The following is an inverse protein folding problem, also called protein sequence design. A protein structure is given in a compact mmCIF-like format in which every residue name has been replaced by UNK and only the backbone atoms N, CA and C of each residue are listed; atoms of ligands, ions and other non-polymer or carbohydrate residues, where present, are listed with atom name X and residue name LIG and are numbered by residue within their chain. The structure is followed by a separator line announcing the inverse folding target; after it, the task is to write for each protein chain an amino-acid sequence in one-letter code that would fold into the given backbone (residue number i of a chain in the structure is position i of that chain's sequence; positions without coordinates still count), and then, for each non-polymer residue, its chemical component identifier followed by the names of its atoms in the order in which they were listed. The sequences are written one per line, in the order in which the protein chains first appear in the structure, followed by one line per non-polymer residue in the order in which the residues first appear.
data_IF_396929080342
#
_entry.id   IF_396929080342
#
_cell.length_a   1.000
_cell.length_b   1.000
_cell.length_c   1.000
_cell.angle_alpha   90.00
_cell.angle_beta   90.00
_cell.angle_gamma   90.00
#
_symmetry.space_group_name_H-M   'P 1'
#
loop_
_entity.id
_entity.type
_entity.pdbx_description
1 polymer ?
#
# COMPACT_ATOMS: atom_id res chain seq x y z
N UNK A 1 27.83 -5.63 28.88
CA UNK A 1 26.56 -4.68 27.95
C UNK A 1 25.85 -5.10 26.76
N UNK A 2 26.56 -5.61 25.49
CA UNK A 2 25.73 -5.59 24.31
C UNK A 2 25.80 -7.40 24.13
N UNK A 3 25.61 -8.64 24.95
CA UNK A 3 24.60 -9.15 25.02
C UNK A 3 23.23 -9.08 24.89
N UNK A 4 22.54 -8.71 26.03
CA UNK A 4 21.26 -8.58 26.10
C UNK A 4 20.67 -7.72 24.51
N UNK A 5 21.37 -7.09 24.36
CA UNK A 5 21.22 -6.05 22.92
C UNK A 5 20.87 -7.15 21.33
N UNK A 6 22.01 -7.91 21.16
CA UNK A 6 22.67 -8.79 20.44
C UNK A 6 21.33 -9.84 20.45
N UNK A 7 20.63 -10.06 21.76
CA UNK A 7 19.83 -11.82 21.42
C UNK A 7 18.46 -10.70 21.43
N UNK A 8 18.08 -9.39 21.45
CA UNK A 8 16.61 -9.18 20.98
C UNK A 8 16.64 -8.51 19.83
N UNK A 9 17.82 -8.17 19.39
CA UNK A 9 17.71 -8.15 17.64
C UNK A 9 17.84 -9.58 17.02
N UNK A 10 18.34 -10.78 17.33
CA UNK A 10 18.37 -11.79 16.91
C UNK A 10 16.75 -12.20 16.57
N UNK A 11 16.23 -12.01 17.82
CA UNK A 11 14.59 -12.41 18.17
C UNK A 11 14.04 -11.23 17.52
N UNK A 12 14.25 -10.03 17.21
CA UNK A 12 13.31 -9.24 16.38
C UNK A 12 13.58 -9.79 14.66
N UNK A 13 14.25 -10.20 14.30
CA UNK A 13 15.09 -10.26 13.12
C UNK A 13 14.21 -11.88 12.82
N UNK A 14 14.21 -12.75 13.82
CA UNK A 14 14.24 -14.04 13.33
C UNK A 14 12.59 -13.78 13.39
N UNK A 15 11.55 -12.96 14.13
CA UNK A 15 10.26 -13.02 14.58
C UNK A 15 9.43 -12.42 13.00
N UNK A 16 10.41 -11.83 12.35
CA UNK A 16 9.76 -10.54 11.54
C UNK A 16 10.02 -11.75 10.34
N UNK A 17 11.00 -12.24 10.15
CA UNK A 17 11.51 -13.44 8.67
C UNK A 17 10.12 -14.39 9.02
N UNK A 18 9.92 -14.97 10.21
CA UNK A 18 8.77 -15.74 10.24
C UNK A 18 7.43 -15.21 9.87
N UNK A 19 7.27 -14.20 10.84
CA UNK A 19 6.10 -13.56 10.35
C UNK A 19 6.18 -13.43 8.43
N UNK A 20 7.17 -12.82 7.93
CA UNK A 20 7.43 -12.49 6.76
C UNK A 20 6.92 -13.75 5.77
N UNK A 21 7.17 -14.78 6.19
CA UNK A 21 7.04 -15.79 4.83
C UNK A 21 6.04 -16.47 5.36
N UNK A 22 5.12 -16.17 6.55
CA UNK A 22 3.85 -16.58 6.94
C UNK A 22 2.66 -16.20 5.74
N UNK A 23 1.70 -16.78 6.00
CA UNK A 23 0.29 -16.82 5.15
C UNK A 23 -0.09 -15.17 5.41
N UNK A 24 -0.04 -14.85 6.51
CA UNK A 24 -0.66 -13.64 7.12
C UNK A 24 -0.26 -12.52 6.65
N UNK A 25 0.83 -12.40 6.04
CA UNK A 25 0.65 -11.27 4.89
C UNK A 25 -0.03 -10.76 4.20
N UNK A 26 -0.04 -12.42 3.13
CA UNK A 26 -1.36 -11.99 2.09
C UNK A 26 -2.57 -12.00 2.99
N UNK A 27 -3.06 -12.68 3.53
CA UNK A 27 -4.45 -12.87 4.51
C UNK A 27 -4.85 -10.73 4.89
N UNK A 28 -3.69 -10.66 5.20
CA UNK A 28 -4.42 -8.87 5.77
C UNK A 28 -3.42 -7.66 4.78
N UNK A 29 -2.73 -8.60 3.85
CA UNK A 29 -2.76 -7.42 2.59
C UNK A 29 -4.01 -7.30 1.85
N UNK A 30 -4.95 -8.14 1.48
CA UNK A 30 -6.55 -7.89 1.13
C UNK A 30 -7.33 -7.28 1.75
N UNK A 31 -7.07 -6.85 3.23
CA UNK A 31 -8.36 -6.30 3.74
C UNK A 31 -8.03 -5.01 3.70
N UNK A 32 -9.33 -4.01 3.34
CA UNK A 32 -9.57 -2.53 3.31
C UNK A 32 -9.10 -2.20 4.44
N UNK A 33 -9.24 -2.63 5.83
CA UNK A 33 -8.68 -1.92 7.23
C UNK A 33 -7.26 -1.81 7.00
N UNK A 34 -6.52 -2.08 6.36
CA UNK A 34 -5.13 -2.26 6.64
C UNK A 34 -4.49 -1.59 5.40
N UNK A 35 -5.59 -1.85 4.03
CA UNK A 35 -5.12 -0.95 2.73
C UNK A 35 -5.05 0.05 2.78
N UNK A 36 -4.11 1.22 2.30
CA UNK A 36 -3.74 2.39 2.24
C UNK A 36 -2.66 3.11 0.77
N UNK A 37 -2.94 3.95 0.15
CA UNK A 37 -2.37 3.66 -1.33
C UNK A 37 -0.81 4.19 -1.42
N UNK A 38 -0.35 3.56 0.15
CA UNK A 38 1.33 3.14 0.23
C UNK A 38 1.61 1.28 -0.19
N UNK A 39 0.72 0.65 0.23
CA UNK A 39 1.22 -0.78 0.32
C UNK A 39 0.25 -1.46 -0.52
N UNK A 40 -1.38 -1.11 -1.31
CA UNK A 40 -1.77 -0.94 -2.07
C UNK A 40 -2.02 -0.45 -3.60
N UNK A 41 -0.65 -0.31 -3.79
CA UNK A 41 -0.45 0.48 -5.26
C UNK A 41 -1.25 0.43 -6.17
N UNK A 42 -1.54 -1.21 -6.55
CA UNK A 42 -2.37 -1.53 -7.46
C UNK A 42 -3.86 -1.04 -7.17
N UNK A 43 -4.36 -1.09 -6.30
CA UNK A 43 -5.72 -0.26 -6.20
C UNK A 43 -5.84 0.76 -6.54
N UNK A 44 -4.59 1.74 -5.92
CA UNK A 44 -4.49 3.23 -6.77
C UNK A 44 -4.45 3.47 -8.20
N UNK A 45 -3.67 2.49 -8.90
CA UNK A 45 -3.66 2.43 -10.40
C UNK A 45 -5.13 1.97 -11.36
N UNK A 46 -5.52 1.32 -10.60
CA UNK A 46 -7.21 1.00 -11.30
C UNK A 46 -7.97 1.56 -10.45
N UNK A 47 -7.52 2.52 -9.66
CA UNK A 47 -8.84 3.40 -9.22
C UNK A 47 -8.46 4.54 -10.18
N UNK A 48 -7.23 4.93 -10.57
CA UNK A 48 -7.12 6.27 -11.39
C UNK A 48 -7.99 5.89 -12.82
N UNK A 49 -7.51 4.18 -13.18
CA UNK A 49 -7.69 4.34 -14.76
C UNK A 49 -9.96 4.20 -14.81
N UNK A 50 -10.26 4.21 -13.56
CA UNK A 50 -11.90 3.91 -13.44
C UNK A 50 -11.75 5.09 -13.27
N UNK A 51 -11.55 6.61 -12.77
CA UNK A 51 -11.57 7.96 -12.46
C UNK A 51 -11.37 8.43 -14.20
N UNK A 52 -10.80 8.23 -14.70
CA UNK A 52 -9.82 8.79 -15.97
C UNK A 52 -11.03 7.75 -17.15
N UNK A 53 -11.87 6.86 -16.95
CA UNK A 53 -13.07 6.80 -17.36
C UNK A 53 -14.23 6.92 -17.36
N UNK A 54 -14.37 8.17 -16.39
CA UNK A 54 -15.17 8.66 -16.01
C UNK A 54 -16.48 8.16 -14.95
N UNK A 55 -15.97 6.63 -14.33
CA UNK A 55 -16.50 5.56 -13.52
C UNK A 55 -15.70 5.78 -12.44
N UNK A 56 -16.88 6.01 -11.54
CA UNK A 56 -16.80 6.23 -9.87
C UNK A 56 -15.57 4.89 -9.47
N UNK A 57 -14.38 5.28 -9.25
CA UNK A 57 -13.78 4.22 -8.57
C UNK A 57 -13.79 4.12 -6.80
N UNK A 58 -15.20 4.47 -6.13
CA UNK A 58 -15.76 3.82 -5.62
C UNK A 58 -17.09 2.87 -5.63
N UNK A 59 -17.67 3.26 -7.03
CA UNK A 59 -18.94 2.47 -7.22
C UNK A 59 -18.53 0.86 -6.93
N UNK A 60 -17.10 0.44 -7.68
CA UNK A 60 -16.88 -1.40 -7.55
C UNK A 60 -15.83 -1.57 -6.25
N UNK A 61 -15.95 -0.62 -5.56
CA UNK A 61 -15.12 -1.14 -4.19
C UNK A 61 -13.83 -1.35 -4.16
N UNK A 62 -12.72 -0.20 -5.10
CA UNK A 62 -11.70 -0.81 -5.94
C UNK A 62 -10.57 0.53 -4.86
N UNK A 63 -11.32 1.64 -4.36
CA UNK A 63 -10.85 2.72 -3.92
C UNK A 63 -11.54 3.06 -2.68
N UNK A 64 -10.42 2.85 -0.89
CA UNK A 64 -11.06 3.14 -0.01
C UNK A 64 -10.57 4.25 0.70
N UNK A 65 -9.95 5.33 0.50
CA UNK A 65 -10.08 6.09 0.82
C UNK A 65 -10.44 7.58 0.69
N UNK A 66 -10.06 8.61 0.78
CA UNK A 66 -10.82 9.72 0.55
C UNK A 66 -10.83 10.19 -0.49
N UNK A 67 -12.12 11.11 -1.47
CA UNK A 67 -11.66 11.86 -2.45
C UNK A 67 -10.23 12.44 -2.85
N UNK A 68 -10.20 13.21 -1.73
CA UNK A 68 -9.03 14.25 -1.98
C UNK A 68 -7.81 13.28 -2.45
N UNK A 69 -7.61 12.11 -1.77
CA UNK A 69 -6.18 11.36 -1.58
C UNK A 69 -6.48 10.70 -3.40
N UNK A 70 -7.46 10.67 -4.05
CA UNK A 70 -7.78 9.72 -5.11
C UNK A 70 -6.91 11.63 -6.34
N UNK A 71 -7.57 12.30 -6.10
CA UNK A 71 -7.24 13.54 -7.16
C UNK A 71 -5.81 13.27 -6.69
N UNK A 72 -5.03 13.50 -5.51
CA UNK A 72 -3.50 13.93 -5.19
C UNK A 72 -2.54 13.07 -6.06
N UNK A 73 -3.41 11.81 -5.83
CA UNK A 73 -2.25 10.44 -6.68
C UNK A 73 -2.55 10.89 -8.27
N UNK A 74 -3.92 11.17 -8.65
CA UNK A 74 -4.00 11.61 -10.07
C UNK A 74 -2.51 12.55 -10.58
N UNK A 75 -2.73 13.74 -9.51
CA UNK A 75 -1.69 15.02 -10.23
C UNK A 75 -0.32 14.59 -9.76
N UNK A 76 -0.22 13.73 -8.90
CA UNK A 76 1.41 13.06 -8.90
C UNK A 76 1.70 12.27 -9.72
N UNK A 77 1.10 11.33 -10.25
CA UNK A 77 1.22 10.72 -11.22
C UNK A 77 1.49 11.36 -12.47
N UNK A 78 0.29 12.32 -12.80
CA UNK A 78 0.74 13.60 -14.26
C UNK A 78 1.82 14.12 -14.13
N UNK A 79 2.86 14.40 -12.81
CA UNK A 79 3.44 15.54 -13.11
C UNK A 79 4.74 14.32 -12.67
N UNK A 80 5.09 13.21 -12.49
CA UNK A 80 5.90 12.69 -12.71
C UNK A 80 6.05 12.50 -13.46
N UNK A 81 4.59 11.77 -14.31
CA UNK A 81 5.36 11.47 -15.78
C UNK A 81 5.38 12.83 -16.62
N UNK A 82 5.34 14.00 -16.95
CA UNK A 82 5.76 15.31 -16.97
C UNK A 82 7.12 15.17 -16.55
N UNK A 83 7.78 15.48 -15.50
CA UNK A 83 8.92 15.59 -15.16
C UNK A 83 10.11 14.58 -15.39
N UNK A 84 9.77 13.44 -15.74
CA UNK A 84 10.75 12.11 -15.50
C UNK A 84 10.60 11.44 -16.55
N UNK A 85 9.83 11.42 -18.18
CA UNK A 85 9.43 10.84 -19.19
C UNK A 85 9.59 11.74 -20.53
#
# INVERSE_FOLDING_TARGET
MAAPLVLVLLVAVTVRAALFRSSLAGLISERVEVASPLNAWKRVVEGLALLDLGVSPYSGDVFHETPLIIYLFHFLIDYAELVFM
#
